data_IF_922363584976
#
_entry.id   IF_922363584976
#
_cell.length_a   1.000
_cell.length_b   1.000
_cell.length_c   1.000
_cell.angle_alpha   90.00
_cell.angle_beta   90.00
_cell.angle_gamma   90.00
#
_symmetry.space_group_name_H-M   'P 1'
#
loop_
_entity.id
_entity.type
_entity.pdbx_description
1 polymer ?
#
# COMPACT_ATOMS: atom_id res chain seq x y z
N UNK A 1 -5.84 0.19 6.66
CA UNK A 1 -4.66 -1.07 6.60
C UNK A 1 -3.52 -0.26 5.97
N UNK A 2 -2.19 -0.26 6.41
CA UNK A 2 -1.26 0.32 6.04
C UNK A 2 -0.13 -0.44 5.85
N UNK A 3 0.83 -0.51 4.85
CA UNK A 3 1.90 -1.05 4.42
C UNK A 3 2.83 -0.41 3.44
N UNK A 4 4.18 -1.68 3.09
CA UNK A 4 5.02 -0.80 2.15
C UNK A 4 5.11 -2.49 1.18
N UNK A 5 4.42 -2.20 -0.12
CA UNK A 5 4.39 -2.97 -1.10
C UNK A 5 3.49 -3.86 -1.37
N UNK A 6 2.03 -3.65 -0.10
CA UNK A 6 1.10 -4.84 -0.54
C UNK A 6 0.44 -4.74 -1.55
N UNK A 7 0.47 -3.90 -2.78
CA UNK A 7 -0.47 -3.92 -3.67
C UNK A 7 0.35 -4.88 -4.45
N UNK A 8 1.43 -4.69 -4.00
CA UNK A 8 3.03 -5.51 -5.62
C UNK A 8 3.37 -6.75 -4.88
N UNK A 9 2.96 -6.94 -3.68
CA UNK A 9 3.24 -8.73 -3.08
C UNK A 9 2.32 -9.25 -2.09
N UNK A 10 2.10 -8.55 -0.89
CA UNK A 10 1.01 -9.39 0.09
C UNK A 10 0.04 -9.86 -0.32
N UNK A 11 -0.86 -8.90 -0.58
CA UNK A 11 -2.45 -9.27 -0.81
C UNK A 11 -2.59 -10.17 -2.12
N UNK A 12 -1.75 -10.17 -3.11
CA UNK A 12 -1.61 -10.89 -4.33
C UNK A 12 -1.06 -12.33 -4.05
N UNK A 13 0.60 -12.49 -2.85
CA UNK A 13 0.60 -13.66 -2.39
C UNK A 13 -0.70 -14.59 -1.76
N UNK A 14 -0.73 -14.00 -1.08
CA UNK A 14 -2.11 -14.47 -0.28
C UNK A 14 -2.94 -14.92 -0.55
N UNK A 15 -3.67 -14.26 -1.79
CA UNK A 15 -4.55 -14.88 -2.72
C UNK A 15 -4.39 -15.77 -3.29
N UNK A 16 -3.35 -15.82 -3.71
CA UNK A 16 -2.45 -16.63 -4.75
C UNK A 16 -2.28 -17.95 -4.19
N UNK A 17 -2.05 -17.97 -3.10
CA UNK A 17 -1.59 -19.12 -1.77
C UNK A 17 -2.70 -19.82 -1.24
N UNK A 18 -4.08 -19.11 -1.46
CA UNK A 18 -5.28 -19.71 -1.03
C UNK A 18 -5.74 -20.41 -2.21
N UNK A 19 -5.66 -19.93 -3.49
CA UNK A 19 -6.09 -20.43 -4.46
C UNK A 19 -5.70 -21.69 -4.69
N UNK A 20 -4.34 -22.21 -4.48
CA UNK A 20 -3.51 -23.61 -4.91
C UNK A 20 -4.21 -24.19 -3.28
N UNK A 21 -5.42 -23.71 -2.15
CA UNK A 21 -5.50 -24.37 -1.37
C UNK A 21 -6.81 -24.60 -1.74
N UNK A 22 -7.29 -23.68 -2.84
CA UNK A 22 -8.71 -24.53 -3.38
C UNK A 22 -9.72 -23.74 -2.21
N UNK A 23 -8.99 -22.85 -1.08
CA UNK A 23 -9.59 -22.00 -0.36
C UNK A 23 -10.19 -20.65 -0.64
N UNK A 24 -11.59 -20.62 -0.59
CA UNK A 24 -12.05 -19.35 -0.96
C UNK A 24 -11.65 -17.91 -0.27
N UNK A 25 -11.36 -16.76 -0.84
CA UNK A 25 -10.88 -15.79 -0.11
C UNK A 25 -12.46 -15.43 0.38
N UNK A 26 -11.65 -15.30 2.06
CA UNK A 26 -13.24 -14.76 3.38
C UNK A 26 -13.34 -13.18 3.42
N UNK A 27 -14.21 -13.13 3.67
CA UNK A 27 -14.99 -11.32 3.37
C UNK A 27 -14.02 -11.08 4.63
N UNK A 28 -13.08 -9.79 4.03
CA UNK A 28 -11.96 -9.01 4.93
C UNK A 28 -12.83 -8.32 5.13
N UNK A 29 -13.68 -7.20 4.37
CA UNK A 29 -14.26 -5.98 4.50
C UNK A 29 -14.67 -5.36 6.09
N UNK A 30 -15.20 -4.58 6.16
CA UNK A 30 -16.26 -4.05 7.76
C UNK A 30 -17.82 -5.13 7.33
N UNK A 31 -17.84 -4.82 6.45
CA UNK A 31 -19.61 -5.80 6.35
C UNK A 31 -19.54 -6.94 5.98
N UNK A 32 -20.60 -7.46 7.24
CA UNK A 32 -21.25 -8.38 6.88
C UNK A 32 -21.50 -9.09 5.51
N UNK A 33 -22.22 -8.53 4.97
CA UNK A 33 -22.22 -9.01 3.99
C UNK A 33 -21.76 -8.36 2.54
N UNK A 34 -20.71 -7.44 3.00
CA UNK A 34 -19.26 -6.66 2.01
C UNK A 34 -18.72 -8.04 1.02
N UNK A 35 -17.84 -6.88 0.59
CA UNK A 35 -16.83 -7.92 -0.98
C UNK A 35 -15.86 -7.61 -0.57
N UNK A 36 -14.60 -8.01 -0.73
CA UNK A 36 -13.35 -8.28 -0.77
C UNK A 36 -12.90 -9.00 -2.13
N UNK A 37 -12.63 -7.71 -2.73
CA UNK A 37 -12.51 -8.18 -4.26
C UNK A 37 -10.94 -7.50 -5.11
N UNK A 38 -9.53 -8.28 -5.62
CA UNK A 38 -8.91 -7.56 -6.21
C UNK A 38 -8.99 -7.32 -7.47
N UNK A 39 -8.60 -5.91 -7.84
CA UNK A 39 -8.44 -5.53 -9.14
C UNK A 39 -7.37 -5.11 -9.17
N UNK A 40 -6.96 -6.00 -10.55
CA UNK A 40 -5.42 -5.60 -11.17
C UNK A 40 -6.27 -4.08 -12.33
N UNK A 41 -4.85 -3.25 -11.62
CA UNK A 41 -4.83 -2.00 -12.07
C UNK A 41 -3.31 -2.18 -12.56
N UNK A 42 -3.49 -1.86 -14.08
CA UNK A 42 -2.65 -1.11 -15.15
C UNK A 42 -2.80 -0.11 -15.64
N UNK A 43 -1.75 1.03 -15.10
CA UNK A 43 -2.01 2.25 -15.99
C UNK A 43 -0.71 2.97 -15.86
N UNK A 44 0.11 3.99 -17.08
CA UNK A 44 0.96 4.37 -17.75
C UNK A 44 0.38 5.94 -17.51
N UNK A 45 1.86 7.04 -17.50
CA UNK A 45 1.51 8.60 -17.32
C UNK A 45 2.93 8.90 -17.80
N UNK A 46 3.45 9.92 -18.53
CA UNK A 46 4.72 10.30 -18.60
C UNK A 46 5.65 10.84 -17.47
N UNK A 47 4.67 11.13 -16.34
CA UNK A 47 5.18 11.43 -14.74
C UNK A 47 5.28 10.67 -14.31
N UNK A 48 4.67 9.46 -14.35
CA UNK A 48 5.06 8.26 -13.20
C UNK A 48 5.01 7.06 -13.85
N UNK A 49 5.70 6.81 -15.36
CA UNK A 49 5.82 5.81 -16.10
C UNK A 49 4.83 4.77 -15.69
N UNK A 50 5.21 3.38 -16.41
CA UNK A 50 3.95 2.06 -16.50
C UNK A 50 3.69 1.81 -14.97
N UNK A 51 2.61 1.72 -14.25
CA UNK A 51 2.44 0.53 -12.88
C UNK A 51 1.80 -0.50 -13.35
N UNK A 52 2.01 -1.22 -12.59
CA UNK A 52 1.23 -2.54 -12.73
C UNK A 52 1.05 -2.72 -11.08
N UNK A 53 -0.01 -3.46 -10.37
CA UNK A 53 -0.11 -3.95 -9.63
C UNK A 53 -1.63 -4.28 -9.21
N UNK A 54 -1.81 -5.06 -7.76
CA UNK A 54 -3.10 -5.62 -7.90
C UNK A 54 -3.72 -5.14 -6.49
N UNK A 55 -4.47 -3.96 -6.56
CA UNK A 55 -5.37 -3.58 -5.58
C UNK A 55 -6.39 -4.47 -4.93
N UNK A 56 -6.59 -4.50 -4.14
CA UNK A 56 -7.93 -4.69 -2.83
C UNK A 56 -8.66 -3.83 -2.57
N UNK A 57 -9.57 -4.13 -2.69
CA UNK A 57 -11.02 -3.49 -2.75
C UNK A 57 -11.58 -3.91 -1.22
N UNK A 58 -11.97 -3.79 -0.27
CA UNK A 58 -12.45 -3.59 1.17
C UNK A 58 -13.44 -3.30 0.94
N UNK A 59 -14.57 -3.20 1.53
CA UNK A 59 -16.24 -2.76 1.96
C UNK A 59 -15.34 -2.08 3.25
N UNK A 60 -15.61 -0.44 3.23
CA UNK A 60 -15.56 0.00 5.14
C UNK A 60 -13.81 0.20 5.45
N UNK A 61 -12.77 -0.34 4.42
CA UNK A 61 -11.92 -0.24 4.51
C UNK A 61 -10.70 0.01 3.55
N UNK A 62 -9.78 1.63 4.45
CA UNK A 62 -8.92 1.85 3.61
C UNK A 62 -7.61 1.47 3.47
N UNK A 63 -6.91 1.27 2.43
CA UNK A 63 -5.78 0.72 2.11
C UNK A 63 -4.73 1.43 1.56
N UNK A 64 -3.63 2.01 2.51
CA UNK A 64 -2.87 3.36 2.03
C UNK A 64 -1.50 2.28 1.89
N UNK A 65 -1.17 2.23 0.55
CA UNK A 65 0.32 1.37 0.32
C UNK A 65 1.37 2.43 0.43
N UNK A 66 2.25 2.15 1.52
CA UNK A 66 3.54 3.63 1.35
C UNK A 66 4.21 3.40 0.14
N UNK A 67 4.32 2.53 -0.36
CA UNK A 67 5.65 2.09 -1.66
C UNK A 67 4.85 3.16 -2.98
N UNK A 68 3.66 3.66 -3.15
CA UNK A 68 3.25 4.71 -3.77
C UNK A 68 3.37 5.99 -3.55
N UNK A 69 3.62 5.47 -2.46
CA UNK A 69 3.54 7.26 -1.28
C UNK A 69 5.33 7.63 -2.11
N UNK A 70 5.89 6.69 -1.70
CA UNK A 70 7.41 6.80 -1.88
C UNK A 70 7.80 7.14 -3.09
N UNK A 71 7.30 6.12 -4.44
CA UNK A 71 7.36 6.47 -5.59
C UNK A 71 7.02 7.89 -6.16
N UNK A 72 6.18 8.81 -5.32
CA UNK A 72 6.35 10.32 -6.20
C UNK A 72 7.42 10.89 -5.56
N UNK A 73 8.51 10.73 -5.00
CA UNK A 73 9.42 11.50 -4.53
C UNK A 73 11.12 10.76 -5.98
N UNK A 74 11.63 11.68 -5.92
CA UNK A 74 12.40 11.35 -6.84
C UNK A 74 13.60 10.71 -5.67
N UNK A 75 13.71 9.40 -5.66
CA UNK A 75 14.98 8.40 -5.22
C UNK A 75 15.68 7.88 -6.16
N UNK A 76 16.75 7.17 -5.15
CA UNK A 76 17.35 6.29 -6.35
C UNK A 76 17.18 4.68 -6.01
N UNK A 77 16.46 4.44 -5.44
CA UNK A 77 15.47 3.40 -4.95
C UNK A 77 14.71 3.34 -4.10
N UNK A 78 13.54 2.38 -4.07
CA UNK A 78 12.20 2.20 -3.26
C UNK A 78 12.32 1.41 -2.44
N UNK A 79 13.19 0.28 -2.26
CA UNK A 79 12.93 -0.83 -1.40
C UNK A 79 12.61 -0.37 0.47
N UNK A 80 12.20 -0.84 1.31
CA UNK A 80 11.81 -0.33 2.34
C UNK A 80 12.78 -0.03 2.87
N UNK A 81 14.49 -1.13 3.52
CA UNK A 81 15.51 -0.44 3.80
C UNK A 81 16.25 0.59 3.51
N UNK A 82 16.24 0.83 2.21
CA UNK A 82 16.91 2.23 1.85
C UNK A 82 15.82 3.16 2.33
N UNK A 83 14.68 2.87 2.08
CA UNK A 83 13.91 4.37 2.49
C UNK A 83 13.87 4.65 3.96
N UNK A 84 13.64 3.62 5.09
CA UNK A 84 13.98 3.52 6.48
C UNK A 84 15.41 4.28 7.02
N UNK A 85 16.26 3.69 6.37
CA UNK A 85 17.50 4.37 6.45
C UNK A 85 17.82 5.61 6.07
N UNK A 86 17.25 6.08 4.98
CA UNK A 86 17.54 7.35 4.33
C UNK A 86 16.24 8.25 4.93
N UNK A 87 15.35 8.13 5.91
CA UNK A 87 14.27 8.47 6.81
C UNK A 87 14.44 8.73 8.28
N UNK A 88 14.10 7.78 8.33
CA UNK A 88 14.15 7.30 9.76
C UNK A 88 15.63 6.93 10.75
N UNK A 89 17.47 7.15 9.60
CA UNK A 89 18.26 6.56 10.16
C UNK A 89 18.43 4.95 10.82
N UNK A 90 17.70 4.34 10.69
CA UNK A 90 17.49 3.07 10.50
C UNK A 90 16.89 1.84 9.49
N UNK A 91 17.80 1.09 9.35
CA UNK A 91 17.21 0.07 8.42
C UNK A 91 16.50 -1.44 8.88
N UNK A 92 16.48 -2.20 7.91
CA UNK A 92 15.94 -3.46 8.41
C UNK A 92 16.95 -4.47 8.99
N UNK A 93 16.55 -5.27 9.16
CA UNK A 93 17.76 -6.25 10.40
C UNK A 93 17.83 -7.33 9.24
N UNK A 94 19.58 -7.03 8.85
CA UNK A 94 19.88 -8.29 7.81
C UNK A 94 19.65 -9.83 7.83
N UNK A 95 18.15 -9.92 7.26
CA UNK A 95 17.52 -11.48 7.50
C UNK A 95 17.96 -11.64 6.06
N UNK A 96 18.49 -12.97 5.49
CA UNK A 96 18.50 -13.24 3.86
C UNK A 96 17.21 -14.36 3.89
N UNK A 97 16.95 -14.59 2.50
CA UNK A 97 15.87 -14.99 2.33
C UNK A 97 16.07 -16.77 3.05
N UNK A 98 17.16 -17.06 3.02
CA UNK A 98 17.56 -18.41 3.40
C UNK A 98 17.66 -19.10 4.81
N UNK A 99 17.77 -18.11 5.37
CA UNK A 99 17.67 -18.12 7.27
C UNK A 99 16.39 -18.43 7.64
N UNK A 100 15.31 -17.61 6.48
CA UNK A 100 13.86 -18.21 6.83
C UNK A 100 13.23 -19.20 6.45
N UNK A 101 14.14 -20.01 5.54
CA UNK A 101 13.87 -21.08 5.22
C UNK A 101 14.17 -22.24 6.07
N UNK A 102 15.34 -21.82 6.20
CA UNK A 102 15.83 -23.20 7.41
C UNK A 102 15.18 -22.69 8.99
N UNK A 103 14.83 -21.47 9.15
CA UNK A 103 13.90 -21.40 10.43
C UNK A 103 12.79 -22.45 10.73
N UNK A 104 12.27 -22.22 8.99
CA UNK A 104 10.84 -23.06 8.97
C UNK A 104 11.23 -24.19 8.87
N UNK A 105 12.05 -24.59 8.58
CA UNK A 105 12.33 -26.52 8.56
C UNK A 105 12.69 -27.32 9.38
N UNK A 106 13.87 -26.14 10.23
CA UNK A 106 13.98 -26.48 11.38
C UNK A 106 13.43 -26.69 12.57
N UNK A 107 12.08 -26.28 12.76
CA UNK A 107 11.12 -25.71 13.68
C UNK A 107 11.92 -25.29 15.28
N UNK A 108 13.08 -24.65 14.59
CA UNK A 108 13.91 -24.44 16.03
C UNK A 108 13.53 -22.96 16.38
N UNK A 109 12.73 -23.02 17.91
CA UNK A 109 12.10 -21.74 18.52
C UNK A 109 12.87 -20.82 18.68
N UNK A 110 13.84 -20.82 18.78
CA UNK A 110 14.64 -19.50 18.81
C UNK A 110 15.51 -18.88 17.72
N UNK A 111 15.12 -19.72 16.10
CA UNK A 111 15.35 -19.54 14.87
C UNK A 111 14.19 -18.63 14.66
N UNK A 112 13.32 -19.11 14.92
CA UNK A 112 11.62 -18.89 14.40
C UNK A 112 11.54 -17.64 15.15
N UNK A 113 11.93 -17.15 16.59
CA UNK A 113 11.81 -15.90 17.08
C UNK A 113 12.42 -15.08 16.49
N UNK A 114 13.50 -15.26 15.96
CA UNK A 114 14.17 -14.46 15.05
C UNK A 114 13.59 -13.72 13.40
N UNK A 115 13.32 -14.52 12.95
CA UNK A 115 12.30 -14.33 12.22
C UNK A 115 10.69 -13.11 12.28
N UNK A 116 10.34 -14.06 13.45
CA UNK A 116 9.50 -13.28 14.03
C UNK A 116 9.75 -11.84 14.18
N UNK A 117 10.63 -11.48 15.29
CA UNK A 117 11.48 -10.33 15.46
C UNK A 117 11.87 -9.54 14.06
N UNK A 118 11.86 -10.15 13.19
CA UNK A 118 12.16 -9.93 11.90
C UNK A 118 11.23 -8.71 11.08
N UNK A 119 10.19 -9.74 10.96
CA UNK A 119 9.00 -9.55 10.51
C UNK A 119 8.08 -8.12 10.87
N UNK A 120 7.75 -8.54 12.61
CA UNK A 120 7.87 -7.41 13.76
C UNK A 120 8.22 -5.72 13.16
N UNK A 121 9.73 -6.10 13.14
CA UNK A 121 10.78 -4.63 12.61
C UNK A 121 10.32 -4.20 11.57
N UNK A 122 9.99 -4.93 10.24
CA UNK A 122 9.53 -4.51 9.15
C UNK A 122 8.66 -3.65 9.37
N UNK A 123 7.38 -4.43 9.88
CA UNK A 123 5.52 -3.28 9.95
C UNK A 123 5.99 -1.98 10.60
N UNK A 124 6.95 -2.14 12.02
CA UNK A 124 7.29 -1.35 12.84
C UNK A 124 7.34 0.30 11.89
N UNK A 125 8.96 -0.47 10.92
CA UNK A 125 9.57 0.86 10.07
C UNK A 125 8.32 1.30 9.04
N UNK A 126 7.41 0.50 8.97
CA UNK A 126 6.16 0.84 7.86
C UNK A 126 4.91 2.27 8.74
N UNK A 127 4.87 2.03 9.93
CA UNK A 127 4.27 2.71 11.17
C UNK A 127 5.14 4.15 11.33
N UNK A 128 6.09 3.70 11.67
CA UNK A 128 7.16 5.11 11.78
C UNK A 128 7.08 6.34 10.72
N UNK A 129 7.69 5.61 9.64
CA UNK A 129 7.48 6.27 8.37
C UNK A 129 6.23 6.80 7.85
N UNK A 130 4.93 6.46 8.30
CA UNK A 130 3.55 6.58 8.02
C UNK A 130 3.53 7.88 8.51
N UNK A 131 3.89 7.89 10.47
CA UNK A 131 3.73 8.88 11.53
C UNK A 131 4.90 10.33 10.77
N UNK A 132 6.27 9.86 10.38
CA UNK A 132 7.30 10.62 10.02
C UNK A 132 6.76 11.82 9.46
N UNK A 133 5.75 11.18 8.25
CA UNK A 133 5.79 11.91 6.98
C UNK A 133 4.41 12.33 7.09
N UNK A 134 3.61 12.57 7.99
CA UNK A 134 2.24 12.61 9.02
C UNK A 134 1.51 12.36 7.67
N UNK A 135 1.64 10.91 7.14
CA UNK A 135 1.29 10.77 5.85
C UNK A 135 -0.53 11.02 5.82
N UNK A 136 -1.20 10.56 6.84
CA UNK A 136 -2.77 10.76 7.39
C UNK A 136 -3.14 11.75 7.49
N UNK A 137 -2.45 13.05 7.74
CA UNK A 137 -2.89 14.16 7.65
C UNK A 137 -2.63 14.82 6.34
N UNK A 138 -1.49 14.21 5.37
CA UNK A 138 -1.58 14.78 4.30
C UNK A 138 -2.85 13.93 3.19
N UNK A 139 -2.99 13.17 3.41
CA UNK A 139 -3.76 12.08 2.69
C UNK A 139 -4.83 12.70 2.96
N UNK A 140 -5.67 12.89 4.07
CA UNK A 140 -7.09 13.59 4.72
C UNK A 140 -7.51 14.95 3.75
N UNK A 141 -6.25 15.99 4.16
CA UNK A 141 -6.10 17.30 3.42
C UNK A 141 -6.41 17.53 1.95
N UNK A 142 -5.30 16.54 1.26
CA UNK A 142 -5.28 16.37 -0.38
C UNK A 142 -6.61 15.84 -1.28
N UNK A 143 -7.53 14.78 -0.07
CA UNK A 143 -8.35 14.16 -0.63
C UNK A 143 -9.50 15.28 -0.27
N UNK A 144 -9.45 16.01 0.62
CA UNK A 144 -10.57 17.36 0.52
C UNK A 144 -10.54 17.90 -0.34
N UNK A 145 -9.36 18.50 -0.12
CA UNK A 145 -8.76 19.77 -1.18
C UNK A 145 -9.22 19.14 -2.85
N UNK A 146 -8.71 18.13 -3.07
CA UNK A 146 -9.12 17.91 -4.67
C UNK A 146 -10.18 16.99 -4.55
N UNK A 147 -11.14 17.19 -3.43
CA UNK A 147 -12.32 16.52 -3.59
C UNK A 147 -12.29 14.96 -4.56
N UNK A 148 -10.93 14.03 -3.75
CA UNK A 148 -10.92 12.62 -4.57
C UNK A 148 -11.06 12.01 -3.13
N UNK A 149 -11.90 10.35 -3.26
CA UNK A 149 -11.36 9.68 -2.10
C UNK A 149 -9.64 9.05 -1.76
N UNK A 150 -9.62 9.34 -0.55
CA UNK A 150 -8.02 8.98 -0.06
C UNK A 150 -7.33 8.00 -0.89
N UNK A 151 -7.46 7.07 -1.17
CA UNK A 151 -7.22 5.51 -1.55
C UNK A 151 -7.04 5.74 -3.50
N UNK A 152 -7.59 7.02 -3.73
CA UNK A 152 -7.30 7.57 -5.34
C UNK A 152 -6.29 8.63 -5.45
N UNK A 153 -5.96 9.18 -4.55
CA UNK A 153 -4.10 10.77 -4.28
C UNK A 153 -3.13 9.83 -4.63
N UNK A 154 -3.13 8.29 -4.35
CA UNK A 154 -1.79 8.07 -4.90
C UNK A 154 -2.30 7.04 -6.26
N UNK A 155 -3.56 6.36 -6.13
CA UNK A 155 -3.62 5.06 -6.99
C UNK A 155 -4.41 5.73 -8.47
N UNK A 156 -4.49 7.14 -8.79
CA UNK A 156 -4.85 7.61 -9.69
C UNK A 156 -3.94 8.62 -10.38
N UNK A 157 -4.14 8.98 -11.52
CA UNK A 157 -3.25 10.59 -11.81
C UNK A 157 -3.36 11.89 -11.98
N UNK A 158 -3.47 12.77 -11.87
CA UNK A 158 -3.74 14.25 -11.56
C UNK A 158 -5.00 14.83 -12.21
N UNK A 159 -5.07 14.24 -13.36
CA UNK A 159 -6.31 14.74 -14.12
C UNK A 159 -7.68 14.14 -13.73
N UNK A 160 -7.75 13.55 -12.65
CA UNK A 160 -8.99 12.93 -11.85
C UNK A 160 -9.44 14.26 -10.90
N UNK A 161 -8.33 14.41 -10.15
CA UNK A 161 -8.32 15.78 -9.18
C UNK A 161 -8.82 16.83 -10.07
N UNK A 162 -8.40 17.24 -11.15
CA UNK A 162 -8.68 18.79 -12.14
C UNK A 162 -9.65 18.49 -12.13
N UNK A 163 -10.92 17.18 -12.86
CA UNK A 163 -11.45 17.14 -13.02
C UNK A 163 -13.14 17.00 -11.95
N UNK A 164 -12.79 16.89 -10.58
CA UNK A 164 -13.46 16.89 -9.67
C UNK A 164 -13.39 18.12 -9.70
N UNK A 165 -12.86 18.63 -9.30
CA UNK A 165 -12.30 20.38 -8.86
C UNK A 165 -13.44 21.50 -10.23
N UNK A 166 -13.31 21.27 -11.75
CA UNK A 166 -13.83 21.56 -12.84
C UNK A 166 -15.51 21.16 -12.85
N UNK A 167 -15.40 19.77 -12.28
CA UNK A 167 -17.34 19.66 -12.24
C UNK A 167 -17.75 20.15 -10.93
N UNK A 168 -17.41 20.67 -10.11
CA UNK A 168 -17.59 21.45 -8.64
C UNK A 168 -17.77 22.90 -8.94
N UNK A 169 -16.74 23.65 -10.07
CA UNK A 169 -17.20 24.66 -10.09
C UNK A 169 -18.02 24.85 -11.01
N UNK A 170 -18.65 23.71 -11.82
CA UNK A 170 -19.78 24.18 -13.16
C UNK A 170 -20.91 23.48 -12.27
N UNK A 171 -20.96 22.84 -11.11
CA UNK A 171 -22.14 22.85 -10.47
C UNK A 171 -22.63 24.64 -9.62
N UNK A 172 -21.51 24.40 -9.18
CA UNK A 172 -21.83 25.76 -8.67
C UNK A 172 -22.17 27.37 -9.19
N UNK A 173 -21.58 26.89 -10.51
CA UNK A 173 -21.93 28.34 -11.92
C UNK A 173 -22.99 28.00 -12.52
N UNK A 174 -23.95 26.87 -12.22
CA UNK A 174 -25.04 25.91 -12.81
C UNK A 174 -24.53 26.08 -14.44
N UNK A 175 -23.58 25.62 -14.97
CA UNK A 175 -22.84 24.96 -16.43
C UNK A 175 -22.92 23.23 -16.45
N UNK A 176 -23.48 23.35 -17.25
CA UNK A 176 -22.73 21.87 -17.97
C UNK A 176 -21.78 21.42 -19.24
N UNK A 177 -21.08 20.53 -18.30
CA UNK A 177 -19.35 19.99 -18.74
C UNK A 177 -19.83 19.40 -20.05
#
# INVERSE_FOLDING_TARGET
>A
ITGYNIYGFDFKYVFERLSFYLEPLQNMSRLTNGSTNLVDVDWESSAYGYNTYCKVEMDGRLIVDLMLYFKRFKLEKYSLDFVSEKFLGVGKDDVHYEEIWDAFESRNPSQMSLVGKYCVKDSALVIQLFEKFNLWTDLCEMSKAMRCRIGEIYTRGEQLKVKNQTIKECINRNVVL
#
